data_IF_716627588494
#
_entry.id   IF_716627588494
#
_cell.length_a   1.000
_cell.length_b   1.000
_cell.length_c   1.000
_cell.angle_alpha   90.00
_cell.angle_beta   90.00
_cell.angle_gamma   90.00
#
_symmetry.space_group_name_H-M   'P 1'
#
loop_
_entity.id
_entity.type
_entity.pdbx_description
1 polymer ?
#
# COMPACT_ATOMS: atom_id res chain seq x y z
N UNK A 1 -1.64 8.22 3.62
CA UNK A 1 -0.76 8.42 4.98
C UNK A 1 -2.48 8.33 5.91
N UNK A 2 -2.23 7.35 7.12
CA UNK A 2 -3.31 7.97 8.07
C UNK A 2 -2.12 8.57 9.37
N UNK A 3 -3.27 9.17 10.05
CA UNK A 3 -2.23 9.32 11.29
C UNK A 3 -1.51 8.55 12.03
N UNK A 4 -0.66 9.46 12.86
CA UNK A 4 0.50 8.90 13.82
C UNK A 4 -0.12 8.60 15.37
N UNK A 5 0.16 7.64 15.89
CA UNK A 5 0.13 7.82 17.74
C UNK A 5 1.79 8.35 18.03
N UNK A 6 2.12 9.44 18.45
CA UNK A 6 3.17 9.66 19.12
C UNK A 6 3.00 9.21 20.93
N UNK A 7 3.89 8.53 21.27
CA UNK A 7 3.72 7.62 22.26
C UNK A 7 4.22 9.00 23.46
N UNK A 8 3.68 9.63 23.88
CA UNK A 8 4.26 10.46 25.51
C UNK A 8 4.15 9.91 26.56
N UNK A 9 3.88 8.31 26.95
CA UNK A 9 3.90 7.72 28.15
C UNK A 9 4.89 7.64 28.79
N UNK A 10 5.29 8.20 29.71
CA UNK A 10 6.21 8.00 31.24
C UNK A 10 6.40 6.63 31.34
N UNK A 11 7.84 5.71 30.86
CA UNK A 11 8.16 4.29 31.53
C UNK A 11 9.82 4.49 31.65
N UNK A 12 10.01 4.67 32.99
CA UNK A 12 11.40 4.14 33.88
C UNK A 12 11.74 5.66 33.49
N UNK A 13 11.29 6.73 34.21
CA UNK A 13 11.29 7.84 34.39
C UNK A 13 11.57 9.37 33.08
N UNK A 14 11.23 8.36 31.91
CA UNK A 14 11.40 9.19 30.66
C UNK A 14 10.27 9.02 29.54
N UNK A 15 9.75 10.17 29.05
CA UNK A 15 8.83 9.80 27.93
C UNK A 15 9.40 8.22 27.12
N UNK A 16 8.22 7.83 26.46
CA UNK A 16 8.63 6.72 25.84
C UNK A 16 9.43 7.26 23.85
N UNK A 17 8.43 8.33 23.74
CA UNK A 17 8.49 9.22 22.55
C UNK A 17 8.89 8.14 20.99
N UNK A 18 7.86 7.03 21.39
CA UNK A 18 7.96 6.32 20.08
C UNK A 18 6.85 6.65 19.35
N UNK A 19 6.80 7.21 17.54
CA UNK A 19 5.59 7.35 16.71
C UNK A 19 5.31 6.19 16.50
N UNK A 20 4.40 5.93 16.32
CA UNK A 20 3.40 4.54 15.68
C UNK A 20 2.79 5.14 14.25
N UNK A 21 3.36 4.52 13.43
CA UNK A 21 2.76 4.94 12.25
C UNK A 21 1.09 3.76 11.70
N UNK A 22 -0.02 4.80 11.63
CA UNK A 22 -1.08 4.12 11.14
C UNK A 22 -1.27 3.98 9.46
N UNK A 23 -0.87 2.63 8.92
CA UNK A 23 -0.85 2.76 7.41
C UNK A 23 -2.89 2.60 6.97
N UNK A 24 -2.44 2.98 6.06
CA UNK A 24 -3.97 3.28 5.06
C UNK A 24 -4.86 1.51 5.17
N UNK A 25 -3.76 1.53 5.05
CA UNK A 25 -4.88 -0.24 4.49
C UNK A 25 -5.47 -1.02 5.67
N UNK A 26 -5.03 -1.17 6.55
CA UNK A 26 -5.59 -1.31 7.91
C UNK A 26 -6.53 -0.40 9.02
N UNK A 27 -5.84 0.88 8.55
CA UNK A 27 -6.59 2.09 9.93
C UNK A 27 -7.36 3.00 8.85
N UNK A 28 -7.55 3.04 7.73
CA UNK A 28 -8.54 3.65 6.87
C UNK A 28 -9.71 4.39 7.22
N UNK A 29 -10.56 3.15 7.86
CA UNK A 29 -12.06 2.96 8.51
C UNK A 29 -11.97 2.23 9.71
N UNK A 30 -11.76 2.26 10.88
CA UNK A 30 -11.38 1.53 12.15
C UNK A 30 -11.32 2.08 13.10
N UNK A 31 -11.74 1.01 13.68
CA UNK A 31 -12.26 0.97 15.56
C UNK A 31 -11.42 0.15 16.15
N UNK A 32 -10.91 0.31 17.25
CA UNK A 32 -10.54 -0.82 18.44
C UNK A 32 -9.45 -0.06 18.93
N UNK A 33 -8.56 -1.46 19.89
CA UNK A 33 -7.12 -1.04 20.65
C UNK A 33 -5.64 -1.16 20.16
N UNK A 34 -5.24 -0.53 20.03
CA UNK A 34 -3.43 -0.62 19.44
C UNK A 34 -2.88 -0.40 20.21
N UNK A 35 -1.87 -1.08 20.84
CA UNK A 35 -0.36 -0.64 21.22
C UNK A 35 0.26 -0.12 20.77
N UNK A 36 1.68 0.63 21.40
CA UNK A 36 2.69 1.40 21.15
C UNK A 36 3.32 0.10 20.87
N UNK A 37 4.56 0.08 19.75
CA UNK A 37 5.37 -0.64 19.43
C UNK A 37 6.48 -1.00 20.96
N UNK A 38 6.94 0.30 21.80
CA UNK A 38 7.64 0.11 22.21
C UNK A 38 7.62 -0.07 23.70
N UNK A 39 6.74 0.55 24.81
CA UNK A 39 6.26 0.82 25.83
C UNK A 39 5.21 -0.47 26.15
N UNK A 40 4.40 -0.84 24.85
CA UNK A 40 3.42 -1.80 25.24
C UNK A 40 1.77 -1.04 25.79
N UNK A 41 2.03 0.49 25.68
CA UNK A 41 0.75 0.98 26.18
C UNK A 41 -0.31 1.34 25.29
N UNK A 42 -1.86 1.28 25.60
CA UNK A 42 -2.85 0.59 24.36
C UNK A 42 -3.31 1.50 24.59
N UNK A 43 -4.03 1.56 23.71
CA UNK A 43 -4.75 3.20 22.95
C UNK A 43 -5.94 2.77 22.38
N UNK A 44 -6.81 3.25 22.47
CA UNK A 44 -8.23 3.06 21.92
C UNK A 44 -7.80 4.21 21.01
N UNK A 45 -8.40 4.22 19.54
CA UNK A 45 -8.55 4.87 18.41
C UNK A 45 -9.77 4.64 17.08
N UNK A 46 -10.67 5.76 17.02
CA UNK A 46 -11.34 5.49 16.28
C UNK A 46 -10.66 6.45 14.90
N UNK A 47 -10.91 5.75 13.78
CA UNK A 47 -10.30 6.23 12.55
C UNK A 47 -11.51 6.22 11.61
N UNK A 48 -12.14 7.37 10.74
CA UNK A 48 -12.96 7.46 9.74
C UNK A 48 -11.68 8.02 8.12
N UNK A 49 -12.03 7.37 7.35
CA UNK A 49 -11.32 7.82 5.99
C UNK A 49 -10.35 8.51 6.18
N UNK A 50 -9.20 7.61 7.16
CA UNK A 50 -8.00 8.01 7.59
C UNK A 50 -7.55 8.69 8.39
N UNK A 51 -8.53 9.42 8.60
CA UNK A 51 -7.99 10.45 10.08
C UNK A 51 -8.68 10.20 11.17
N UNK A 52 -7.95 10.54 12.76
CA UNK A 52 -8.32 10.24 13.67
C UNK A 52 -9.69 10.94 14.15
N UNK A 53 -10.52 10.48 14.10
CA UNK A 53 -11.98 10.77 14.75
C UNK A 53 -11.74 10.99 16.22
N UNK A 54 -11.38 10.12 16.89
CA UNK A 54 -11.54 10.11 18.18
C UNK A 54 -9.85 8.99 18.91
N UNK A 55 -9.69 9.98 19.72
CA UNK A 55 -8.24 9.13 20.59
C UNK A 55 -7.56 10.24 19.92
N UNK A 56 -5.85 9.53 20.62
CA UNK A 56 -5.73 8.13 21.00
C UNK A 56 -6.18 8.12 22.59
N UNK A 57 -6.96 7.43 22.87
CA UNK A 57 -7.26 7.19 24.39
C UNK A 57 -6.55 6.03 24.97
N UNK A 58 -5.92 6.19 26.17
CA UNK A 58 -4.93 5.10 26.76
C UNK A 58 -6.22 4.20 27.86
N UNK A 59 -6.02 3.10 27.35
CA UNK A 59 -6.37 1.72 28.13
C UNK A 59 -5.96 0.79 28.59
N UNK A 60 -5.60 1.02 29.89
CA UNK A 60 -4.57 0.90 30.52
C UNK A 60 -5.21 -0.72 31.22
N UNK A 61 -4.43 -1.94 30.43
CA UNK A 61 -4.65 -3.19 31.10
C UNK A 61 -5.51 -4.11 29.99
N UNK A 62 -6.24 -3.42 29.41
CA UNK A 62 -6.62 -3.83 27.97
C UNK A 62 -5.61 -4.64 27.01
N UNK A 63 -5.87 -5.53 26.47
CA UNK A 63 -5.15 -6.24 25.49
C UNK A 63 -5.21 -5.96 24.07
N UNK A 64 -4.37 -5.26 23.30
CA UNK A 64 -4.60 -4.65 21.54
C UNK A 64 -5.40 -5.55 20.91
N UNK A 65 -5.87 -4.73 20.10
CA UNK A 65 -6.79 -5.70 19.03
C UNK A 65 -5.79 -5.40 17.66
N UNK A 66 -4.77 -5.17 17.63
CA UNK A 66 -3.53 -4.77 16.74
C UNK A 66 -2.18 -4.14 17.01
N UNK A 67 -1.43 -4.21 16.26
CA UNK A 67 -0.46 -3.35 16.30
C UNK A 67 0.08 -2.26 15.60
N UNK A 68 0.93 -1.24 15.34
CA UNK A 68 1.42 -0.47 13.78
C UNK A 68 1.99 -1.33 13.26
N UNK A 69 1.69 -1.22 12.13
CA UNK A 69 2.77 -1.43 11.15
C UNK A 69 4.15 -1.24 11.38
N UNK A 70 4.72 -0.05 11.66
CA UNK A 70 5.73 1.05 11.27
C UNK A 70 5.92 1.47 12.61
N UNK A 71 6.73 1.50 13.42
CA UNK A 71 7.30 2.47 14.63
C UNK A 71 8.74 2.96 14.78
N UNK A 72 8.90 4.79 14.78
CA UNK A 72 10.26 5.03 14.76
C UNK A 72 10.82 5.71 16.53
N UNK A 73 11.67 5.84 16.70
CA UNK A 73 12.26 6.94 17.77
C UNK A 73 12.65 8.34 17.16
N UNK A 74 12.59 9.03 16.78
CA UNK A 74 13.47 10.26 15.86
C UNK A 74 14.70 10.88 17.26
N UNK A 75 14.25 10.41 18.21
CA UNK A 75 15.29 11.16 19.33
C UNK A 75 16.14 10.26 19.53
N UNK A 76 16.16 9.23 19.16
CA UNK A 76 16.66 8.09 19.46
C UNK A 76 17.88 7.24 18.02
N UNK A 77 18.30 8.72 17.63
CA UNK A 77 18.86 8.49 16.37
C UNK A 77 17.85 7.59 15.04
N UNK A 78 16.79 7.72 15.14
CA UNK A 78 16.21 7.14 14.32
C UNK A 78 16.34 5.53 14.54
N UNK A 79 16.14 4.98 15.43
CA UNK A 79 16.15 3.83 15.65
C UNK A 79 14.54 3.28 15.14
N UNK A 80 14.21 2.60 15.04
CA UNK A 80 13.06 1.93 14.15
C UNK A 80 12.50 0.32 14.48
N UNK A 81 11.03 -0.02 14.67
CA UNK A 81 10.93 -1.25 14.43
C UNK A 81 10.02 -1.09 13.50
N UNK A 82 10.26 -2.67 12.59
CA UNK A 82 9.79 -2.66 11.57
C UNK A 82 8.99 -3.44 11.56
N UNK A 83 8.00 -4.05 10.39
CA UNK A 83 7.05 -4.73 10.26
C UNK A 83 6.94 -6.19 10.79
N UNK A 84 6.23 -6.69 11.31
CA UNK A 84 6.60 -8.42 12.30
C UNK A 84 7.18 -8.67 13.28
N UNK A 85 7.74 -7.52 13.94
CA UNK A 85 8.58 -7.66 15.02
C UNK A 85 7.52 -8.42 16.07
N UNK A 86 7.24 -9.58 16.76
CA UNK A 86 6.55 -10.15 17.66
C UNK A 86 6.45 -9.60 18.64
N UNK A 87 4.82 -9.03 19.48
CA UNK A 87 4.16 -8.54 20.03
C UNK A 87 4.51 -6.45 19.91
N UNK A 88 5.50 -6.03 19.38
CA UNK A 88 5.68 -4.93 19.04
C UNK A 88 4.79 -4.11 17.52
N UNK A 89 4.94 -5.09 16.34
CA UNK A 89 4.33 -4.40 14.77
C UNK A 89 3.83 -5.74 14.45
N UNK A 90 2.66 -5.67 13.59
CA UNK A 90 1.88 -6.54 13.09
C UNK A 90 3.19 -6.73 11.92
N UNK A 91 2.71 -7.72 11.19
CA UNK A 91 3.29 -8.75 9.91
C UNK A 91 2.30 -7.57 8.72
N UNK A 92 3.40 -6.97 7.73
CA UNK A 92 3.05 -6.62 6.51
C UNK A 92 2.37 -7.37 5.56
N UNK A 93 1.00 -7.80 5.83
CA UNK A 93 0.16 -8.35 5.40
C UNK A 93 -0.49 -8.57 3.68
N UNK A 94 0.31 -7.24 3.08
CA UNK A 94 -0.04 -7.11 1.76
C UNK A 94 -1.56 -7.50 1.25
N UNK A 95 -2.33 -7.42 2.01
CA UNK A 95 -3.62 -8.62 1.49
C UNK A 95 -4.63 -7.18 1.58
N UNK A 96 -5.24 -7.13 0.03
CA UNK A 96 -6.01 -6.44 0.16
C UNK A 96 -7.27 -6.72 0.79
N UNK A 97 -8.10 -5.25 1.33
CA UNK A 97 -9.06 -5.64 2.48
C UNK A 97 -9.91 -7.18 1.41
N UNK A 98 -10.45 -8.24 2.18
CA UNK A 98 -11.00 -9.07 1.40
C UNK A 98 -12.49 -8.67 0.44
N UNK A 99 -13.10 -7.36 0.50
CA UNK A 99 -13.50 -6.97 0.07
C UNK A 99 -13.46 -6.44 -1.13
N UNK A 100 -11.95 -5.62 -1.31
CA UNK A 100 -11.46 -4.55 -1.80
C UNK A 100 -10.80 -5.66 -3.09
N UNK A 101 -11.25 -7.10 -3.61
CA UNK A 101 -10.44 -8.12 -4.06
C UNK A 101 -11.44 -7.33 -5.36
N UNK A 102 -11.33 -6.31 -6.14
CA UNK A 102 -11.55 -5.88 -7.48
C UNK A 102 -10.79 -7.13 -8.20
N UNK A 103 -11.16 -7.71 -9.23
CA UNK A 103 -10.62 -7.95 -10.88
C UNK A 103 -9.90 -6.82 -11.35
N UNK A 104 -8.54 -7.42 -11.35
CA UNK A 104 -7.83 -6.43 -12.34
C UNK A 104 -8.83 -6.11 -13.27
N UNK A 105 -8.84 -5.07 -13.62
CA UNK A 105 -9.34 -4.44 -15.64
C UNK A 105 -8.34 -4.22 -16.19
N UNK A 106 -8.61 -5.56 -17.41
CA UNK A 106 -7.00 -5.93 -17.63
C UNK A 106 -6.86 -4.78 -19.18
N UNK A 107 -6.97 -3.66 -19.08
CA UNK A 107 -6.95 -2.75 -19.96
C UNK A 107 -5.93 -2.59 -21.66
N UNK A 108 -6.72 -3.52 -22.67
CA UNK A 108 -6.28 -3.59 -23.72
C UNK A 108 -4.90 -2.01 -24.86
N UNK A 109 -5.89 -1.20 -24.49
CA UNK A 109 -5.81 0.31 -25.33
C UNK A 109 -5.94 1.46 -24.13
N UNK A 110 -5.04 2.29 -24.41
CA UNK A 110 -4.87 3.57 -23.91
C UNK A 110 -6.44 4.38 -24.12
N UNK A 111 -6.81 4.97 -23.39
CA UNK A 111 -7.90 6.50 -23.91
C UNK A 111 -7.40 6.83 -25.38
N UNK A 112 -6.28 6.95 -26.15
CA UNK A 112 -6.14 7.17 -27.65
C UNK A 112 -5.97 6.03 -28.07
N UNK A 113 -6.81 4.88 -27.94
CA UNK A 113 -6.69 3.81 -29.07
C UNK A 113 -5.41 3.30 -28.85
N UNK A 114 -4.26 3.83 -28.39
CA UNK A 114 -2.80 2.86 -28.70
C UNK A 114 -2.54 1.91 -27.36
N UNK A 115 -2.10 0.43 -28.08
CA UNK A 115 -2.23 -0.55 -27.37
C UNK A 115 -1.17 -0.34 -25.85
N UNK A 116 -1.48 -0.87 -24.73
CA UNK A 116 -0.67 -0.26 -23.40
C UNK A 116 -0.04 -1.73 -22.90
N UNK A 117 1.17 -1.40 -22.06
CA UNK A 117 1.83 -2.76 -21.80
C UNK A 117 1.03 -3.67 -20.65
N UNK A 118 0.48 -3.00 -19.65
CA UNK A 118 -0.39 -3.82 -18.98
C UNK A 118 -0.76 -5.29 -19.75
N UNK A 119 -1.67 -4.97 -20.33
CA UNK A 119 -2.10 -6.08 -21.59
C UNK A 119 -0.89 -7.11 -21.37
N UNK A 120 -0.49 -8.15 -20.75
CA UNK A 120 -0.21 -9.38 -21.63
C UNK A 120 -0.23 -10.16 -22.24
N UNK A 121 0.24 -10.12 -23.54
CA UNK A 121 0.86 -10.84 -24.44
C UNK A 121 2.70 -10.86 -25.13
N UNK A 122 3.63 -10.13 -24.27
CA UNK A 122 4.50 -10.00 -25.09
C UNK A 122 5.26 -11.68 -25.17
N UNK A 123 5.67 -11.42 -26.05
CA UNK A 123 6.34 -12.78 -26.44
C UNK A 123 7.86 -13.28 -25.65
N UNK A 124 7.69 -14.67 -25.00
CA UNK A 124 8.33 -15.02 -24.19
C UNK A 124 9.62 -14.40 -24.25
N UNK A 125 10.79 -14.07 -24.85
CA UNK A 125 11.64 -13.27 -25.26
C UNK A 125 11.60 -11.99 -26.40
N UNK A 126 12.17 -10.70 -25.71
CA UNK A 126 12.18 -9.96 -26.27
C UNK A 126 14.33 -9.20 -27.23
N UNK A 127 14.94 -10.59 -27.08
CA UNK A 127 16.32 -9.89 -26.90
C UNK A 127 17.23 -10.51 -25.89
N UNK A 128 18.53 -10.54 -26.43
CA UNK A 128 19.45 -10.78 -25.33
C UNK A 128 19.64 -10.81 -23.69
N UNK A 129 19.01 -11.74 -22.78
CA UNK A 129 18.77 -11.49 -21.36
C UNK A 129 17.47 -11.52 -21.13
N UNK A 130 16.36 -11.20 -22.29
CA UNK A 130 15.36 -11.04 -22.02
C UNK A 130 14.64 -9.44 -21.94
N UNK A 131 15.62 -8.77 -22.02
CA UNK A 131 15.75 -6.79 -22.06
C UNK A 131 14.73 -6.35 -23.07
N UNK A 132 13.48 -6.08 -22.58
CA UNK A 132 13.02 -5.04 -23.63
C UNK A 132 13.42 -3.18 -23.77
N UNK A 133 13.73 -2.90 -24.62
CA UNK A 133 14.12 -1.90 -25.41
C UNK A 133 12.83 -0.59 -24.66
N UNK A 134 13.02 0.72 -24.89
CA UNK A 134 12.39 1.80 -25.08
C UNK A 134 11.93 1.69 -25.93
N UNK A 135 11.88 1.17 -27.01
CA UNK A 135 11.54 0.69 -28.51
C UNK A 135 10.19 0.53 -28.48
N UNK A 136 8.90 0.65 -28.97
CA UNK A 136 7.63 -0.22 -29.00
C UNK A 136 7.28 -1.11 -30.37
N UNK A 137 7.50 -1.92 -29.98
CA UNK A 137 7.20 -3.02 -31.20
C UNK A 137 6.04 -3.43 -31.23
N UNK A 138 5.41 -2.67 -31.96
CA UNK A 138 3.30 -3.19 -31.80
C UNK A 138 3.26 -4.59 -32.57
N UNK A 139 4.26 -4.71 -33.75
CA UNK A 139 4.01 -5.78 -34.43
C UNK A 139 4.30 -7.25 -33.73
N UNK A 140 5.00 -7.45 -33.12
CA UNK A 140 5.02 -8.04 -31.72
C UNK A 140 4.06 -8.60 -30.63
N UNK A 141 3.08 -7.79 -30.73
CA UNK A 141 2.12 -8.22 -29.66
C UNK A 141 1.08 -9.17 -30.54
N UNK A 142 0.35 -9.64 -29.65
CA UNK A 142 -0.25 -11.17 -30.30
C UNK A 142 -1.30 -10.65 -31.14
N UNK A 143 -1.88 -11.62 -31.98
CA UNK A 143 -2.29 -12.00 -33.54
C UNK A 143 -3.93 -10.91 -33.06
N UNK A 144 -4.32 -11.40 -32.18
CA UNK A 144 -5.45 -10.42 -31.71
C UNK A 144 -5.64 -9.00 -31.21
N UNK A 145 -4.66 -8.93 -29.88
CA UNK A 145 -4.56 -7.14 -30.26
C UNK A 145 -3.76 -6.29 -31.36
N UNK A 146 -3.04 -6.91 -32.35
CA UNK A 146 -2.93 -6.23 -33.76
C UNK A 146 -3.97 -6.60 -34.31
N UNK A 147 -4.58 -6.99 -34.55
CA UNK A 147 -5.67 -7.10 -35.66
C UNK A 147 -6.66 -6.18 -34.76
N UNK A 148 -7.13 -5.84 -33.64
CA UNK A 148 -7.72 -4.89 -32.96
C UNK A 148 -7.40 -3.53 -33.39
N UNK A 149 -5.85 -3.64 -33.00
CA UNK A 149 -5.42 -2.24 -33.21
C UNK A 149 -5.51 -1.34 -34.72
N UNK A 150 -5.33 -2.40 -35.60
CA UNK A 150 -5.70 -2.26 -37.07
C UNK A 150 -7.10 -2.27 -37.31
N UNK A 151 -8.26 -2.56 -36.49
CA UNK A 151 -9.71 -1.70 -37.01
C UNK A 151 -9.99 -0.72 -36.56
N UNK A 152 -8.99 -0.72 -35.50
CA UNK A 152 -9.14 1.30 -34.45
C UNK A 152 -8.05 2.27 -35.57
N UNK A 153 -7.39 1.33 -35.81
CA UNK A 153 -6.66 2.87 -36.93
C UNK A 153 -7.58 3.00 -37.72
N UNK A 154 -7.90 1.99 -38.94
CA UNK A 154 -8.94 1.97 -39.63
C UNK A 154 -10.16 3.06 -39.32
N UNK A 155 -10.73 2.79 -38.15
CA UNK A 155 -11.93 3.60 -38.05
C UNK A 155 -11.24 4.49 -37.55
N UNK A 156 -10.52 5.22 -37.21
CA UNK A 156 -9.77 6.84 -36.99
C UNK A 156 -9.71 7.00 -35.24
N UNK A 157 -9.86 5.87 -34.27
CA UNK A 157 -10.23 5.76 -33.32
C UNK A 157 -8.88 6.20 -32.53
N UNK A 158 -7.76 6.10 -33.34
CA UNK A 158 -6.39 6.25 -32.78
C UNK A 158 -5.96 7.61 -32.76
N UNK A 159 -5.62 8.08 -31.58
CA UNK A 159 -5.26 9.81 -31.71
C UNK A 159 -3.56 9.70 -31.28
N UNK A 160 -2.95 11.01 -31.80
CA UNK A 160 -2.01 11.40 -31.51
C UNK A 160 -1.58 12.41 -30.53
N UNK A 161 -2.94 13.05 -30.10
CA UNK A 161 -2.80 13.97 -28.78
C UNK A 161 -3.93 13.90 -27.98
#
# INVERSE_FOLDING_TARGET
>A
MCDIIWCKKEVGGKDCDTINYLDPYCFWDWEGTINCAECKTVYYIHMIKGFMFKGPEERPGEEPDTSPLYADKPFDGYSNYRDGIEGRTRPYQCKPRSWLTGVADMVKFSIRGRPVRGWRPQPPSAGLAGSFGFNWDIQKLTPDVWEEYQQKLAAGEVKDW
#
